data_IF_293260617730
#
_entry.id   IF_293260617730
#
_cell.length_a   1.000
_cell.length_b   1.000
_cell.length_c   1.000
_cell.angle_alpha   90.00
_cell.angle_beta   90.00
_cell.angle_gamma   90.00
#
_symmetry.space_group_name_H-M   'P 1'
#
loop_
_entity.id
_entity.type
_entity.pdbx_description
1 polymer ?
#
# COMPACT_ATOMS: atom_id res chain seq x y z
N UNK A 1 8.14 7.13 -6.99
CA UNK A 1 7.33 7.86 -6.00
C UNK A 1 7.24 7.62 -4.20
N UNK A 2 7.48 6.64 -4.06
CA UNK A 2 6.51 6.55 -2.24
C UNK A 2 7.53 7.45 -1.61
N UNK A 3 8.88 7.56 -1.74
CA UNK A 3 9.30 9.02 -0.94
C UNK A 3 9.07 10.19 -1.31
N UNK A 4 8.69 10.19 -2.66
CA UNK A 4 8.06 11.77 -2.71
C UNK A 4 6.39 12.05 -2.72
N UNK A 5 5.83 10.87 -2.25
CA UNK A 5 4.25 10.92 -2.19
C UNK A 5 4.42 11.17 -0.85
N UNK A 6 4.99 10.44 0.11
CA UNK A 6 4.96 10.79 1.35
C UNK A 6 5.42 12.46 1.71
N UNK A 7 6.39 12.62 1.30
CA UNK A 7 6.69 13.99 1.25
C UNK A 7 5.67 14.62 0.90
N UNK A 8 4.85 14.46 -0.34
CA UNK A 8 3.62 15.01 -1.14
C UNK A 8 2.35 15.30 0.24
N UNK A 9 2.17 14.33 0.47
CA UNK A 9 0.97 14.10 1.47
C UNK A 9 1.11 14.58 3.26
N UNK A 10 2.53 15.00 3.37
CA UNK A 10 2.88 15.35 4.43
C UNK A 10 3.30 17.16 4.17
N UNK A 11 2.75 17.67 2.94
CA UNK A 11 3.05 19.15 2.66
C UNK A 11 2.15 19.75 2.93
N UNK A 12 1.88 21.09 3.35
CA UNK A 12 1.21 22.41 4.02
C UNK A 12 0.16 22.26 3.11
N UNK A 13 0.44 22.28 1.57
CA UNK A 13 -0.88 22.10 0.57
C UNK A 13 -1.86 20.77 0.57
N UNK A 14 -1.48 19.50 0.26
CA UNK A 14 -1.87 18.35 0.51
C UNK A 14 -2.92 18.46 1.67
N UNK A 15 -2.41 18.69 3.02
CA UNK A 15 -3.07 18.95 4.60
C UNK A 15 -4.11 20.11 4.44
N UNK A 16 -4.01 21.23 3.80
CA UNK A 16 -5.02 22.09 3.53
C UNK A 16 -6.23 21.82 2.80
N UNK A 17 -5.81 20.57 1.32
CA UNK A 17 -6.59 20.16 0.68
C UNK A 17 -7.45 19.29 1.42
N UNK A 18 -7.01 18.95 2.15
CA UNK A 18 -7.69 17.18 2.92
C UNK A 18 -8.61 18.01 3.56
N UNK A 19 -8.22 19.00 4.95
CA UNK A 19 -9.04 19.37 5.70
C UNK A 19 -10.61 20.15 5.11
N UNK A 20 -9.88 20.69 4.18
CA UNK A 20 -10.70 21.75 3.28
C UNK A 20 -12.44 20.87 2.83
N UNK A 21 -11.74 20.06 1.92
CA UNK A 21 -12.43 18.48 1.44
C UNK A 21 -13.36 17.85 2.71
N UNK A 22 -12.73 17.06 4.18
CA UNK A 22 -13.41 16.69 5.45
C UNK A 22 -14.07 17.36 5.63
N UNK A 23 -14.00 18.94 5.56
CA UNK A 23 -15.01 20.04 6.61
C UNK A 23 -16.23 20.10 5.69
N UNK A 24 -15.62 20.12 4.00
CA UNK A 24 -17.08 20.31 3.15
C UNK A 24 -18.25 19.01 2.92
N UNK A 25 -17.24 17.60 3.55
CA UNK A 25 -18.24 16.23 3.14
C UNK A 25 -19.25 16.89 4.62
N UNK A 26 -18.56 16.99 5.94
CA UNK A 26 -19.36 16.78 7.26
C UNK A 26 -20.16 17.97 7.25
N UNK A 27 -20.24 19.17 6.73
CA UNK A 27 -20.94 19.88 6.14
C UNK A 27 -22.11 20.06 5.45
N UNK A 28 -21.98 19.45 4.21
CA UNK A 28 -22.59 18.94 3.32
C UNK A 28 -22.30 19.96 2.83
N UNK A 29 -21.80 20.56 2.06
CA UNK A 29 -21.06 21.44 0.84
C UNK A 29 -20.51 21.16 -0.21
N UNK A 30 -20.50 21.82 -1.13
CA UNK A 30 -19.68 21.04 -2.38
C UNK A 30 -18.40 21.65 -1.85
N UNK A 31 -17.32 21.00 -2.26
CA UNK A 31 -16.05 21.67 -2.11
C UNK A 31 -15.34 22.17 -3.54
N UNK A 32 -14.71 23.05 -3.30
CA UNK A 32 -14.28 24.43 -3.98
C UNK A 32 -12.41 23.41 -4.33
N UNK A 33 -12.52 22.32 -4.53
CA UNK A 33 -11.13 21.49 -5.28
C UNK A 33 -11.12 21.13 -6.40
N UNK A 34 -9.81 21.07 -7.54
CA UNK A 34 -10.30 20.60 -8.54
C UNK A 34 -9.94 19.14 -8.81
N UNK A 35 -10.47 18.46 -10.22
CA UNK A 35 -10.22 17.09 -10.24
C UNK A 35 -8.80 16.35 -9.78
N UNK A 36 -7.85 16.97 -9.86
CA UNK A 36 -6.53 16.53 -9.43
C UNK A 36 -6.63 16.33 -7.99
N UNK A 37 -6.81 17.64 -7.23
CA UNK A 37 -6.92 17.45 -5.77
C UNK A 37 -7.46 16.59 -5.23
N UNK A 38 -8.72 16.23 -5.59
CA UNK A 38 -10.13 15.09 -5.14
C UNK A 38 -9.37 13.75 -5.59
N UNK A 39 -8.91 13.60 -6.68
CA UNK A 39 -8.14 12.02 -6.79
C UNK A 39 -6.63 12.04 -5.85
N UNK A 40 -5.60 12.81 -5.62
CA UNK A 40 -4.88 13.05 -5.52
C UNK A 40 -5.32 11.96 -3.54
N UNK A 41 -6.36 12.83 -2.59
CA UNK A 41 -7.00 13.05 -1.70
C UNK A 41 -7.88 11.48 -1.60
N UNK A 42 -8.03 10.86 -2.89
CA UNK A 42 -9.05 9.09 -2.79
C UNK A 42 -7.77 8.26 -2.85
N UNK A 43 -6.55 9.13 -3.34
CA UNK A 43 -5.54 8.00 -3.67
C UNK A 43 -4.60 7.69 -2.08
N UNK A 44 -4.60 9.04 -1.42
CA UNK A 44 -4.30 8.97 -0.11
C UNK A 44 -5.19 8.41 0.82
N UNK A 45 -6.57 8.29 0.99
CA UNK A 45 -7.50 7.59 1.28
C UNK A 45 -7.38 5.77 0.84
N UNK A 46 -7.27 6.05 -0.04
CA UNK A 46 -6.32 4.30 -0.68
C UNK A 46 -5.56 3.58 0.31
N UNK A 47 -4.34 4.50 -0.17
CA UNK A 47 -3.37 4.24 0.86
C UNK A 47 -3.29 4.12 1.88
N UNK A 48 -3.90 4.58 2.80
CA UNK A 48 -4.55 4.69 4.19
C UNK A 48 -5.43 3.29 4.82
N UNK A 49 -5.97 2.43 3.67
CA UNK A 49 -6.86 1.24 3.90
C UNK A 49 -8.04 2.14 3.73
N UNK A 50 -8.49 3.61 3.52
CA UNK A 50 -9.68 3.67 4.07
C UNK A 50 -10.54 3.64 2.68
N UNK A 51 -11.17 2.38 1.94
CA UNK A 51 -11.38 1.88 0.91
C UNK A 51 -12.60 2.68 0.66
N UNK A 52 -13.59 2.86 1.57
CA UNK A 52 -14.47 3.82 1.29
C UNK A 52 -14.71 4.79 1.08
N UNK A 53 -13.88 5.30 2.00
CA UNK A 53 -13.56 6.97 1.53
C UNK A 53 -13.13 7.15 -0.02
N UNK A 54 -12.02 6.43 -0.23
CA UNK A 54 -11.24 6.91 -1.24
C UNK A 54 -12.32 6.32 -2.56
N UNK A 55 -13.41 5.60 -2.83
CA UNK A 55 -14.19 5.05 -3.99
C UNK A 55 -15.20 6.65 -3.67
N UNK A 56 -16.09 6.95 -2.89
CA UNK A 56 -16.71 7.99 -2.53
C UNK A 56 -15.68 9.02 -3.20
N UNK A 57 -14.94 9.50 -2.65
CA UNK A 57 -13.89 11.01 -2.85
C UNK A 57 -13.80 11.02 -4.48
N UNK A 58 -13.82 9.52 -5.18
CA UNK A 58 -13.49 9.65 -6.34
C UNK A 58 -14.67 9.70 -7.27
N UNK A 59 -15.94 8.96 -7.08
CA UNK A 59 -17.01 9.31 -7.51
C UNK A 59 -17.21 10.47 -7.73
N UNK A 60 -17.26 11.46 -6.19
CA UNK A 60 -17.36 12.51 -6.29
C UNK A 60 -16.75 13.34 -7.20
N UNK A 61 -15.20 13.09 -7.26
CA UNK A 61 -15.01 14.20 -8.46
C UNK A 61 -15.19 13.88 -9.69
N UNK A 62 -15.41 12.85 -9.80
CA UNK A 62 -15.80 12.20 -11.02
C UNK A 62 -17.58 12.97 -11.65
N UNK A 63 -17.79 12.81 -10.94
CA UNK A 63 -19.51 13.43 -10.71
C UNK A 63 -19.56 15.02 -11.12
N UNK A 64 -18.25 15.45 -10.94
CA UNK A 64 -18.06 17.29 -10.82
C UNK A 64 -17.10 17.35 -11.72
N UNK A 65 -16.27 16.42 -12.11
CA UNK A 65 -15.29 16.34 -13.59
C UNK A 65 -15.44 15.44 -14.37
N UNK A 66 -16.66 15.53 -14.83
CA UNK A 66 -16.91 14.03 -15.92
C UNK A 66 -15.69 13.84 -16.96
N UNK A 67 -15.08 14.74 -17.89
CA UNK A 67 -14.19 14.54 -18.50
C UNK A 67 -12.83 14.35 -17.90
N UNK A 68 -12.47 14.54 -16.40
CA UNK A 68 -11.59 14.57 -15.98
C UNK A 68 -10.91 12.98 -15.77
N UNK A 69 -9.58 12.40 -16.31
CA UNK A 69 -9.07 11.20 -16.27
C UNK A 69 -8.37 10.57 -14.56
N UNK A 70 -7.97 11.41 -13.83
CA UNK A 70 -7.09 10.98 -12.65
C UNK A 70 -8.40 10.28 -11.95
N UNK A 71 -9.59 10.69 -11.28
CA UNK A 71 -10.52 10.18 -10.64
C UNK A 71 -11.17 9.03 -10.90
N UNK A 72 -11.13 9.09 -12.62
CA UNK A 72 -11.96 7.59 -12.99
C UNK A 72 -10.35 6.57 -13.16
N UNK A 73 -9.10 6.70 -12.91
CA UNK A 73 -8.08 6.26 -12.83
C UNK A 73 -8.49 5.31 -11.68
N UNK A 74 -8.17 6.36 -10.49
CA UNK A 74 -8.39 5.80 -8.89
C UNK A 74 -9.96 4.99 -9.11
N UNK A 75 -10.82 4.95 -9.59
CA UNK A 75 -11.95 4.01 -9.67
C UNK A 75 -11.78 2.87 -10.14
N UNK A 76 -11.28 2.78 -11.22
CA UNK A 76 -10.44 1.60 -12.07
C UNK A 76 -9.49 0.73 -11.24
N UNK A 77 -8.84 1.28 -10.11
CA UNK A 77 -7.68 0.33 -9.50
C UNK A 77 -8.58 0.03 -8.76
N UNK A 78 -9.73 0.94 -7.87
CA UNK A 78 -10.63 0.56 -6.62
C UNK A 78 -11.04 -0.92 -7.06
N UNK A 79 -11.81 -0.76 -8.39
CA UNK A 79 -12.10 -2.26 -9.07
C UNK A 79 -11.80 -3.18 -9.15
N UNK A 80 -10.22 -3.06 -9.78
CA UNK A 80 -8.85 -3.93 -10.24
C UNK A 80 -8.75 -4.44 -8.28
N UNK A 81 -8.16 -3.55 -7.72
CA UNK A 81 -7.48 -4.18 -6.60
C UNK A 81 -8.46 -4.75 -5.29
N UNK A 82 -9.85 -3.55 -5.05
CA UNK A 82 -10.72 -4.34 -3.58
C UNK A 82 -11.60 -5.28 -4.18
N UNK A 83 -12.21 -4.70 -5.32
CA UNK A 83 -13.67 -5.48 -5.82
C UNK A 83 -13.40 -6.88 -6.76
N UNK A 84 -11.89 -6.78 -7.21
CA UNK A 84 -11.78 -8.10 -8.33
C UNK A 84 -12.78 -7.98 -9.34
N UNK A 85 -13.32 -6.53 -9.54
CA UNK A 85 -14.65 -6.39 -10.70
C UNK A 85 -14.09 -6.05 -11.96
N UNK A 86 -13.55 -6.83 -13.04
CA UNK A 86 -13.03 -6.83 -14.31
C UNK A 86 -14.05 -6.04 -15.29
N UNK A 87 -15.20 -6.11 -15.08
CA UNK A 87 -16.03 -5.66 -15.94
C UNK A 87 -16.38 -3.90 -15.51
N UNK A 88 -16.57 -3.98 -14.20
CA UNK A 88 -16.28 -2.07 -13.75
C UNK A 88 -15.27 -1.73 -13.84
N UNK A 89 -13.92 -2.03 -13.90
CA UNK A 89 -12.75 -1.66 -13.93
C UNK A 89 -12.48 -1.22 -15.25
N UNK A 90 -13.24 -2.30 -16.59
CA UNK A 90 -13.51 -1.79 -17.95
C UNK A 90 -14.07 -0.60 -18.29
N UNK A 91 -15.13 -0.52 -18.20
CA UNK A 91 -16.26 0.32 -17.54
C UNK A 91 -15.52 2.34 -17.30
N UNK A 92 -14.53 1.92 -16.19
CA UNK A 92 -14.24 3.34 -15.89
C UNK A 92 -12.92 3.44 -16.95
N UNK A 93 -11.91 2.39 -17.19
CA UNK A 93 -11.06 2.35 -18.25
C UNK A 93 -11.81 3.16 -19.95
N UNK A 94 -12.69 2.50 -19.95
CA UNK A 94 -13.46 3.12 -21.67
C UNK A 94 -13.81 4.55 -21.90
N UNK A 95 -14.18 5.09 -20.25
CA UNK A 95 -14.28 6.69 -20.35
C UNK A 95 -13.47 7.36 -20.22
N UNK A 96 -12.63 6.94 -20.10
CA UNK A 96 -10.99 8.12 -20.35
C UNK A 96 -10.72 8.38 -21.89
N UNK A 97 -11.10 9.85 -21.83
CA UNK A 97 -10.49 10.01 -22.81
C UNK A 97 -9.06 10.90 -23.24
N UNK A 98 -8.19 11.21 -22.40
CA UNK A 98 -6.99 11.23 -22.32
C UNK A 98 -6.11 10.03 -21.71
N UNK A 99 -5.47 9.48 -23.11
CA UNK A 99 -4.39 8.14 -22.82
C UNK A 99 -3.07 8.43 -23.53
N UNK A 100 -2.68 9.42 -23.11
CA UNK A 100 -1.22 9.97 -23.62
C UNK A 100 -0.21 9.90 -22.29
N UNK A 101 -0.51 9.97 -20.88
CA UNK A 101 0.08 9.97 -20.02
C UNK A 101 0.46 8.87 -19.39
N UNK A 102 1.36 8.88 -18.34
CA UNK A 102 2.06 7.77 -17.57
C UNK A 102 1.10 6.84 -16.71
N UNK A 103 -0.02 7.18 -16.01
CA UNK A 103 -0.59 6.74 -14.89
C UNK A 103 -1.71 6.07 -15.81
N UNK A 104 -2.17 6.41 -16.96
CA UNK A 104 -2.74 5.85 -18.03
C UNK A 104 -2.64 4.77 -18.82
N UNK A 105 -1.13 4.55 -18.57
CA UNK A 105 -0.59 3.67 -19.10
C UNK A 105 -0.02 2.11 -18.33
N UNK A 106 0.52 3.45 -17.15
CA UNK A 106 0.39 2.05 -15.95
C UNK A 106 -1.19 1.27 -15.51
N UNK A 107 -1.95 1.84 -15.56
CA UNK A 107 -3.46 1.31 -15.41
C UNK A 107 -3.69 0.32 -16.35
N UNK A 108 -3.73 0.82 -17.68
CA UNK A 108 -3.60 -0.31 -18.49
C UNK A 108 -2.90 -1.26 -18.06
N UNK A 109 -1.79 -1.54 -18.53
CA UNK A 109 -0.95 -2.69 -18.04
C UNK A 109 -1.28 -3.45 -16.82
N UNK A 110 -1.45 -2.92 -15.81
CA UNK A 110 -2.31 -3.02 -14.62
C UNK A 110 -3.35 -3.69 -14.74
N UNK A 111 -4.56 -3.47 -15.79
CA UNK A 111 -6.03 -4.11 -16.00
C UNK A 111 -5.04 -5.43 -16.70
N UNK A 112 -4.27 -5.62 -17.73
CA UNK A 112 -4.21 -6.53 -18.12
C UNK A 112 -3.43 -7.96 -17.86
N UNK A 113 -2.66 -7.44 -16.97
CA UNK A 113 -2.38 -8.05 -15.48
C UNK A 113 -3.22 -8.67 -15.13
N UNK A 114 -4.41 -7.63 -14.04
CA UNK A 114 -5.45 -8.36 -13.80
C UNK A 114 -6.25 -9.38 -14.23
N UNK A 115 -6.22 -8.77 -15.67
CA UNK A 115 -7.38 -10.13 -16.46
C UNK A 115 -6.59 -11.00 -17.27
N UNK A 116 -5.34 -11.34 -16.58
CA UNK A 116 -4.10 -12.47 -16.82
C UNK A 116 -3.85 -11.98 -18.31
N UNK A 117 -4.25 -11.31 -19.01
CA UNK A 117 -3.08 -10.90 -20.66
C UNK A 117 -1.48 -10.26 -20.30
N UNK A 118 -0.91 -11.06 -19.78
CA UNK A 118 0.50 -10.69 -19.35
C UNK A 118 1.95 -9.84 -20.47
N UNK A 119 1.22 -10.27 -21.76
CA UNK A 119 1.61 -9.99 -22.64
C UNK A 119 1.36 -8.98 -23.21
N UNK A 120 -0.07 -8.77 -23.46
CA UNK A 120 -0.64 -7.78 -23.52
C UNK A 120 -0.13 -6.03 -22.43
N UNK A 121 0.02 -6.59 -21.31
CA UNK A 121 0.48 -5.86 -20.22
C UNK A 121 1.74 -4.86 -20.68
N UNK A 122 2.79 -5.63 -21.01
CA UNK A 122 3.83 -5.36 -21.61
C UNK A 122 3.76 -4.59 -22.77
N UNK A 123 3.27 -4.81 -23.56
CA UNK A 123 2.90 -4.52 -25.03
C UNK A 123 2.17 -3.03 -24.79
N UNK A 124 1.82 -3.05 -23.85
CA UNK A 124 1.26 -1.84 -23.24
C UNK A 124 1.86 -0.51 -22.82
N UNK A 125 3.34 -1.25 -22.36
CA UNK A 125 4.13 -0.29 -21.56
C UNK A 125 5.39 0.29 -22.21
N UNK A 126 5.84 -0.94 -23.41
CA UNK A 126 6.66 -1.12 -24.77
C UNK A 126 6.08 0.03 -25.40
N UNK A 127 4.86 0.05 -25.44
CA UNK A 127 4.02 1.36 -26.39
C UNK A 127 3.91 2.68 -26.11
N UNK A 128 4.02 2.85 -24.62
CA UNK A 128 4.21 4.22 -23.55
C UNK A 128 5.85 4.76 -23.92
N UNK A 129 6.53 4.15 -23.88
CA UNK A 129 7.73 4.36 -24.13
C UNK A 129 8.02 5.08 -25.83
N UNK A 130 6.64 4.76 -26.79
CA UNK A 130 6.97 5.62 -27.89
C UNK A 130 6.41 6.89 -28.06
N UNK A 131 5.27 6.99 -27.27
CA UNK A 131 4.39 8.41 -27.44
C UNK A 131 4.73 9.12 -26.03
N UNK A 132 5.43 8.71 -24.56
CA UNK A 132 5.19 9.63 -23.50
C UNK A 132 6.60 10.64 -23.14
N UNK A 133 6.29 11.80 -23.12
CA UNK A 133 7.28 12.53 -23.69
C UNK A 133 7.92 13.26 -22.16
N UNK A 134 9.01 13.94 -21.94
CA UNK A 134 9.04 14.90 -20.61
C UNK A 134 9.36 13.90 -19.70
N UNK A 135 8.85 14.22 -18.16
CA UNK A 135 9.18 13.80 -17.27
C UNK A 135 8.38 12.21 -17.09
N UNK A 136 7.38 12.03 -18.14
CA UNK A 136 6.66 10.80 -17.82
C UNK A 136 7.41 9.26 -18.55
N UNK A 137 8.12 10.14 -19.89
CA UNK A 137 9.22 9.16 -20.46
C UNK A 137 10.35 8.67 -19.11
N UNK A 138 10.80 9.63 -18.50
CA UNK A 138 11.88 9.17 -17.72
C UNK A 138 11.66 8.04 -16.43
N UNK A 139 9.98 8.84 -15.58
CA UNK A 139 9.67 7.80 -15.13
C UNK A 139 8.81 6.53 -15.54
N UNK A 140 8.88 6.18 -16.61
CA UNK A 140 8.02 5.12 -16.59
C UNK A 140 8.64 4.28 -16.37
N UNK A 141 10.57 4.28 -16.67
CA UNK A 141 10.81 2.44 -16.51
C UNK A 141 10.80 2.35 -15.15
N UNK A 142 10.96 3.30 -13.81
CA UNK A 142 10.75 2.89 -12.68
C UNK A 142 9.55 2.11 -12.04
N UNK A 143 8.61 3.17 -12.49
CA UNK A 143 7.23 2.54 -12.14
C UNK A 143 6.72 1.68 -12.93
N UNK A 144 7.19 1.14 -14.23
CA UNK A 144 6.38 -0.14 -14.81
C UNK A 144 7.61 -1.51 -14.03
N UNK A 145 9.00 -0.98 -13.29
CA UNK A 145 9.24 -2.08 -12.67
C UNK A 145 8.57 -2.32 -10.92
N UNK A 146 8.26 -0.99 -10.46
CA UNK A 146 7.36 -1.12 -9.63
C UNK A 146 6.27 -2.13 -9.71
N UNK A 147 5.42 -2.00 -10.74
CA UNK A 147 3.90 -2.35 -11.07
C UNK A 147 4.20 -4.19 -11.24
N UNK A 148 5.19 -4.04 -12.12
CA UNK A 148 5.64 -5.39 -12.42
C UNK A 148 6.43 -6.38 -11.41
N UNK A 149 7.14 -5.48 -10.42
CA UNK A 149 7.10 -6.12 -9.12
C UNK A 149 5.90 -6.22 -8.19
N UNK A 150 5.09 -5.70 -7.94
CA UNK A 150 3.79 -5.98 -7.42
C UNK A 150 3.35 -7.25 -7.94
N UNK A 151 3.31 -7.53 -9.21
CA UNK A 151 2.49 -8.89 -9.72
C UNK A 151 3.46 -9.93 -9.67
N UNK A 152 4.76 -9.65 -9.34
CA UNK A 152 5.71 -10.86 -9.18
C UNK A 152 6.45 -11.26 -10.67
N UNK A 153 5.91 -10.20 -11.17
CA UNK A 153 6.37 -10.42 -13.14
C UNK A 153 8.22 -10.05 -13.13
N UNK A 154 9.04 -10.79 -12.12
CA UNK A 154 10.28 -10.03 -11.90
C UNK A 154 11.44 -9.99 -12.99
N UNK A 155 11.07 -10.87 -14.30
CA UNK A 155 12.56 -11.04 -15.23
C UNK A 155 11.86 -9.79 -16.20
N UNK A 156 10.23 -9.57 -16.25
CA UNK A 156 10.01 -8.54 -17.12
C UNK A 156 10.26 -6.94 -16.20
N UNK A 157 9.80 -6.75 -14.83
CA UNK A 157 10.52 -6.16 -14.20
C UNK A 157 11.98 -5.27 -14.09
N UNK A 158 12.82 -6.67 -14.30
CA UNK A 158 14.15 -5.88 -14.80
C UNK A 158 14.34 -5.55 -16.28
N UNK A 159 13.68 -5.53 -17.18
CA UNK A 159 14.03 -5.01 -18.18
C UNK A 159 13.76 -3.43 -18.43
N UNK A 160 12.69 -3.03 -17.42
CA UNK A 160 12.43 -1.94 -17.10
C UNK A 160 13.55 -0.69 -16.88
N UNK A 161 13.92 -2.07 -15.16
CA UNK A 161 15.14 -1.04 -14.45
C UNK A 161 16.03 -0.91 -15.20
N UNK A 162 16.69 -1.69 -15.88
CA UNK A 162 17.74 -1.50 -17.07
C UNK A 162 17.48 -0.19 -18.35
N UNK A 163 16.45 0.21 -18.23
CA UNK A 163 15.77 0.99 -19.27
C UNK A 163 16.35 2.62 -18.56
N UNK A 164 15.97 2.72 -17.66
CA UNK A 164 16.43 4.15 -16.51
C UNK A 164 17.59 4.33 -16.92
N UNK A 165 17.72 5.70 -17.03
CA UNK A 165 18.88 6.55 -17.39
C UNK A 165 20.14 7.07 -16.16
N UNK A 166 19.24 7.39 -15.35
CA UNK A 166 20.01 7.58 -13.92
C UNK A 166 20.19 6.66 -12.98
N UNK A 167 20.84 5.24 -13.14
CA UNK A 167 21.54 4.61 -12.44
C UNK A 167 21.90 5.25 -11.06
N UNK A 168 22.09 6.62 -10.98
CA UNK A 168 22.64 6.71 -9.50
C UNK A 168 21.76 7.71 -8.43
N UNK A 169 20.51 7.76 -9.20
CA UNK A 169 19.27 8.32 -8.38
C UNK A 169 18.48 7.41 -7.58
N UNK A 170 18.52 8.02 -6.37
CA UNK A 170 17.87 7.60 -5.09
C UNK A 170 16.85 6.05 -5.31
N UNK A 171 16.06 6.64 -6.43
CA UNK A 171 14.64 5.75 -7.16
C UNK A 171 15.50 4.58 -7.71
N UNK A 172 16.34 4.78 -8.94
CA UNK A 172 16.74 3.74 -9.42
C UNK A 172 17.36 2.80 -8.02
N UNK A 173 18.19 2.96 -7.16
CA UNK A 173 18.81 2.51 -6.24
C UNK A 173 17.58 1.59 -5.24
N UNK A 174 16.47 2.45 -5.03
CA UNK A 174 15.31 1.88 -4.36
C UNK A 174 15.13 1.04 -5.47
N UNK A 175 14.61 0.82 -6.23
CA UNK A 175 13.94 -0.52 -7.28
C UNK A 175 15.39 -1.41 -7.67
N UNK A 176 16.28 -1.26 -7.79
CA UNK A 176 17.52 -2.23 -7.30
C UNK A 176 17.52 -3.04 -6.58
N UNK A 177 17.35 -2.68 -4.91
CA UNK A 177 17.07 -3.36 -3.85
C UNK A 177 15.62 -4.09 -3.84
N UNK A 178 15.07 -3.64 -4.20
CA UNK A 178 13.40 -3.92 -4.53
C UNK A 178 13.48 -5.57 -5.41
N UNK A 179 14.25 -5.28 -6.55
CA UNK A 179 14.29 -6.41 -7.47
C UNK A 179 15.62 -7.60 -6.82
N UNK A 180 16.40 -7.31 -5.94
CA UNK A 180 17.43 -8.03 -5.42
C UNK A 180 16.76 -8.90 -4.16
N UNK A 181 15.77 -8.02 -3.89
CA UNK A 181 14.77 -8.82 -2.41
C UNK A 181 13.78 -9.64 -3.48
N UNK A 182 13.05 -9.09 -4.12
CA UNK A 182 12.33 -9.80 -5.56
C UNK A 182 13.04 -11.74 -6.20
N UNK A 183 14.44 -11.26 -5.96
CA UNK A 183 15.12 -12.48 -6.74
C UNK A 183 15.43 -13.23 -5.90
N UNK A 184 15.27 -13.06 -4.57
CA UNK A 184 15.75 -13.50 -3.08
C UNK A 184 17.28 -13.52 -3.03
N UNK A 185 18.11 -12.22 -3.41
CA UNK A 185 19.37 -11.64 -2.87
C UNK A 185 19.32 -10.80 -1.71
N UNK A 186 18.80 -11.08 -0.42
CA UNK A 186 18.72 -10.25 0.88
C UNK A 186 20.23 -9.33 0.72
N UNK A 187 21.79 -9.92 1.16
CA UNK A 187 22.62 -9.15 0.81
C UNK A 187 22.60 -8.24 -0.01
N UNK A 188 22.42 -8.64 -1.37
CA UNK A 188 22.78 -7.28 -2.10
C UNK A 188 21.52 -6.28 -2.11
N UNK A 189 20.37 -6.76 -1.30
CA UNK A 189 19.23 -5.70 -1.17
C UNK A 189 19.28 -4.63 -0.48
N UNK A 190 19.54 -5.60 0.90
CA UNK A 190 20.32 -4.93 2.54
C UNK A 190 21.22 -3.85 2.17
N UNK A 191 22.02 -3.91 1.51
CA UNK A 191 23.54 -3.45 1.21
C UNK A 191 23.18 -1.87 0.69
N UNK A 192 22.23 -2.01 -0.52
CA UNK A 192 21.83 -0.99 -0.95
C UNK A 192 21.11 -0.18 -0.19
N UNK A 193 20.03 -0.67 0.29
CA UNK A 193 19.30 -0.28 1.28
C UNK A 193 20.24 0.68 2.95
N UNK A 194 20.77 0.45 2.69
CA UNK A 194 21.59 1.05 4.09
C UNK A 194 22.41 1.75 3.25
N UNK A 195 23.45 2.02 2.39
CA UNK A 195 23.31 2.94 1.31
C UNK A 195 22.65 4.36 1.43
N UNK A 196 21.07 3.94 1.17
CA UNK A 196 20.38 5.08 0.92
C UNK A 196 20.23 5.47 2.52
N UNK A 197 19.88 4.84 3.28
CA UNK A 197 19.62 5.01 4.85
C UNK A 197 20.78 6.19 5.38
N UNK A 198 22.07 5.44 5.24
CA UNK A 198 23.71 6.40 4.98
C UNK A 198 23.13 8.09 4.82
N UNK A 199 22.28 7.66 3.24
CA UNK A 199 22.12 9.51 2.36
C UNK A 199 21.71 10.27 3.50
N UNK A 200 19.98 9.83 4.05
CA UNK A 200 19.21 9.93 4.40
C UNK A 200 18.51 8.81 5.63
N UNK A 201 19.49 8.98 6.62
CA UNK A 201 19.08 8.13 7.90
C UNK A 201 18.10 8.64 8.80
N UNK A 202 17.34 9.98 8.06
CA UNK A 202 16.29 10.51 9.32
C UNK A 202 14.72 9.77 7.92
N UNK A 203 14.59 9.32 7.18
CA UNK A 203 13.80 8.72 6.32
C UNK A 203 13.16 7.63 6.90
N UNK A 204 12.38 7.89 7.36
CA UNK A 204 10.80 6.46 8.18
C UNK A 204 10.40 5.87 7.06
N UNK A 205 10.43 6.01 5.95
CA UNK A 205 10.23 5.15 4.58
C UNK A 205 11.42 4.03 4.81
N UNK A 206 12.66 4.16 4.11
CA UNK A 206 13.63 3.53 4.13
C UNK A 206 13.86 2.27 5.28
N UNK A 207 13.65 3.01 6.02
CA UNK A 207 14.11 2.15 7.70
C UNK A 207 12.83 0.96 8.22
N UNK A 208 11.57 1.76 7.20
CA UNK A 208 10.38 0.67 7.47
C UNK A 208 10.14 -0.61 6.11
N UNK A 209 10.42 -0.20 4.99
CA UNK A 209 11.03 -0.86 3.85
C UNK A 209 12.05 -1.82 4.30
N UNK A 210 13.62 -1.33 4.79
CA UNK A 210 14.25 -2.47 5.08
C UNK A 210 13.79 -3.82 6.29
N UNK A 211 13.10 -3.32 7.27
CA UNK A 211 12.59 -3.75 8.29
C UNK A 211 11.19 -4.91 7.43
N UNK A 212 10.44 -4.21 6.80
CA UNK A 212 9.64 -5.16 6.19
C UNK A 212 10.59 -6.11 5.46
N UNK A 213 11.33 -5.77 4.45
CA UNK A 213 12.36 -7.09 4.19
C UNK A 213 13.08 -8.49 4.98
N UNK A 214 13.55 -7.76 6.18
CA UNK A 214 13.96 -8.16 6.90
C UNK A 214 13.18 -9.20 7.49
N UNK A 215 11.89 -8.88 7.86
CA UNK A 215 11.05 -9.96 8.18
C UNK A 215 10.49 -11.10 7.56
N UNK A 216 10.77 -10.57 5.67
CA UNK A 216 10.23 -11.45 4.92
C UNK A 216 11.50 -12.47 4.49
N UNK A 217 12.60 -12.07 4.97
CA UNK A 217 13.95 -13.04 4.88
C UNK A 217 14.21 -13.53 6.14
N UNK A 218 13.24 -13.61 6.94
CA UNK A 218 12.74 -14.24 8.49
C UNK A 218 14.59 -13.63 9.29
N UNK A 219 14.58 -12.66 9.31
CA UNK A 219 15.59 -11.88 10.17
C UNK A 219 14.82 -10.78 11.16
N UNK A 220 14.01 -11.45 11.81
CA UNK A 220 12.95 -11.03 12.68
C UNK A 220 13.54 -10.07 13.69
N UNK A 221 14.90 -10.61 14.40
CA UNK A 221 15.75 -8.83 15.32
C UNK A 221 16.17 -8.17 14.39
N UNK A 222 16.82 -8.22 13.52
CA UNK A 222 16.99 -6.64 12.63
C UNK A 222 15.91 -6.02 12.04
N UNK A 223 14.88 -6.39 11.81
CA UNK A 223 13.87 -5.85 11.39
C UNK A 223 13.13 -5.44 12.73
N UNK A 224 12.99 -5.63 13.59
CA UNK A 224 12.58 -4.66 15.25
C UNK A 224 13.80 -3.85 15.30
N UNK A 225 14.85 -3.98 15.28
CA UNK A 225 15.65 -3.02 15.58
C UNK A 225 15.65 -1.67 14.47
N UNK A 226 15.73 -2.10 13.07
CA UNK A 226 15.78 -1.29 12.63
C UNK A 226 13.81 -0.37 11.98
N UNK A 227 13.05 -0.96 12.66
CA UNK A 227 12.28 0.11 12.79
C UNK A 227 11.90 0.45 13.97
N UNK A 228 12.55 -0.06 15.13
CA UNK A 228 12.71 0.91 16.33
C UNK A 228 13.46 2.45 16.06
N UNK A 229 14.03 2.49 15.10
CA UNK A 229 14.70 3.83 14.55
C UNK A 229 14.04 4.60 13.72
N UNK A 230 12.79 3.90 13.08
CA UNK A 230 12.09 4.25 12.43
C UNK A 230 11.18 4.97 13.44
N UNK A 231 10.83 4.35 14.45
CA UNK A 231 10.35 4.88 15.55
C UNK A 231 10.48 5.66 16.33
N UNK A 232 11.99 5.88 16.65
CA UNK A 232 12.68 7.00 17.41
C UNK A 232 12.65 8.37 16.49
N UNK A 233 11.97 8.05 15.06
CA UNK A 233 12.15 9.27 14.14
C UNK A 233 10.64 9.90 14.13
N UNK A 234 10.19 8.99 14.47
CA UNK A 234 8.33 9.16 14.12
C UNK A 234 8.00 8.39 15.09
N UNK A 235 7.66 8.72 16.09
CA UNK A 235 6.88 7.39 17.47
C UNK A 235 4.99 7.80 17.36
N UNK A 236 4.71 8.02 16.04
CA UNK A 236 3.32 8.56 15.65
C UNK A 236 2.91 7.68 14.22
N UNK A 237 4.00 6.87 13.81
CA UNK A 237 3.34 5.71 13.06
C UNK A 237 2.96 4.66 13.57
N UNK A 238 1.33 4.51 13.36
CA UNK A 238 0.87 3.21 13.43
C UNK A 238 1.09 1.56 12.58
N UNK A 239 1.96 2.47 11.35
CA UNK A 239 1.97 1.05 10.31
C UNK A 239 3.96 0.45 11.17
N UNK A 240 4.38 1.42 11.45
CA UNK A 240 5.81 1.10 12.13
C UNK A 240 5.51 0.51 13.35
N UNK A 241 4.30 0.29 13.57
CA UNK A 241 4.04 -0.27 15.36
C UNK A 241 3.65 -1.93 14.72
N UNK A 242 2.49 -2.08 13.81
CA UNK A 242 2.31 -2.82 12.96
C UNK A 242 3.83 -3.57 12.33
N UNK A 243 4.47 -3.55 11.74
CA UNK A 243 5.67 -4.23 11.53
C UNK A 243 6.64 -4.14 12.48
N UNK A 244 6.79 -3.64 13.54
CA UNK A 244 7.65 -4.20 14.91
C UNK A 244 6.82 -5.19 15.75
N UNK A 245 5.45 -5.10 16.10
CA UNK A 245 4.22 -6.29 16.45
C UNK A 245 4.94 -7.59 15.67
N UNK A 246 4.76 -7.55 14.72
CA UNK A 246 4.52 -8.57 13.47
C UNK A 246 6.21 -9.31 13.70
N UNK A 247 7.25 -8.44 14.31
CA UNK A 247 8.62 -8.99 14.23
C UNK A 247 8.88 -9.90 15.56
N UNK A 248 8.19 -9.13 16.76
CA UNK A 248 8.20 -9.86 17.89
C UNK A 248 7.27 -10.94 17.73
N UNK A 249 6.15 -10.83 17.17
CA UNK A 249 5.16 -12.08 17.02
C UNK A 249 5.71 -13.11 16.23
N UNK A 250 6.39 -13.59 15.46
CA UNK A 250 7.53 -14.52 14.28
C UNK A 250 8.76 -14.95 15.48
N UNK A 251 9.20 -13.74 15.97
CA UNK A 251 9.88 -14.41 17.58
C UNK A 251 9.40 -15.08 18.56
N UNK A 252 8.17 -15.24 18.38
CA UNK A 252 7.08 -15.66 19.39
C UNK A 252 6.98 -15.20 20.60
N UNK A 253 8.00 -13.76 20.83
CA UNK A 253 7.66 -12.89 21.74
C UNK A 253 6.42 -12.50 21.94
N UNK A 254 4.72 -13.18 22.08
CA UNK A 254 3.74 -12.09 21.92
C UNK A 254 3.26 -11.28 23.08
N UNK A 255 4.26 -11.27 24.37
CA UNK A 255 3.85 -10.05 25.00
C UNK A 255 4.21 -9.09 24.33
N UNK A 256 5.88 -8.52 23.63
CA UNK A 256 5.98 -7.55 23.30
C UNK A 256 5.60 -7.24 22.16
N UNK A 257 4.93 -7.79 21.05
CA UNK A 257 4.28 -8.31 19.89
C UNK A 257 2.65 -7.65 20.43
N UNK A 258 2.33 -7.81 21.46
CA UNK A 258 0.79 -7.20 22.02
C UNK A 258 0.93 -5.87 22.62
N UNK A 259 2.01 -5.22 22.89
CA UNK A 259 3.01 -3.80 23.14
C UNK A 259 2.66 -3.11 22.03
N UNK A 260 3.12 -3.70 20.89
CA UNK A 260 3.67 -2.72 19.85
C UNK A 260 2.11 -2.73 18.93
N UNK A 261 1.69 -3.46 18.94
CA UNK A 261 0.02 -3.41 18.23
C UNK A 261 -1.27 -2.53 19.02
N UNK A 262 -1.00 -2.81 20.18
CA UNK A 262 -2.09 -1.90 21.14
C UNK A 262 -1.26 -0.51 20.82
N UNK A 263 0.39 -0.26 20.39
CA UNK A 263 0.56 1.22 19.98
C UNK A 263 -0.05 1.55 19.05
N UNK A 264 -0.04 0.58 17.67
CA UNK A 264 -0.88 1.10 16.67
C UNK A 264 -2.23 1.53 16.61
N UNK A 265 -2.83 0.60 17.69
CA UNK A 265 -4.10 0.21 17.83
C UNK A 265 -4.83 1.81 18.52
N UNK A 266 -4.00 2.39 19.37
CA UNK A 266 -4.10 4.02 20.13
C UNK A 266 -4.12 4.92 19.14
N UNK A 267 -3.08 4.86 18.00
CA UNK A 267 -2.99 5.57 16.73
C UNK A 267 -4.16 5.77 15.98
N UNK A 268 -4.12 4.18 15.32
CA UNK A 268 -5.32 3.96 14.28
C UNK A 268 -6.06 2.94 14.63
N UNK A 269 -7.52 2.90 15.26
CA UNK A 269 -8.18 2.06 15.77
C UNK A 269 -8.81 1.48 14.69
N UNK A 270 -7.69 -0.06 14.61
CA UNK A 270 -7.97 -0.56 12.83
C UNK A 270 -8.62 -1.96 13.35
N UNK A 271 -9.54 -2.59 12.88
CA UNK A 271 -9.71 -4.21 12.63
C UNK A 271 -8.58 -4.69 12.71
N UNK A 272 -7.03 -5.20 11.91
CA UNK A 272 -6.23 -5.23 11.38
C UNK A 272 -4.98 -5.44 12.97
N UNK A 273 -5.03 -4.49 13.84
CA UNK A 273 -4.43 -4.27 15.05
C UNK A 273 -5.19 -5.23 15.82
N UNK A 274 -6.61 -5.31 15.90
CA UNK A 274 -7.38 -6.40 16.69
C UNK A 274 -7.22 -7.79 16.29
N UNK A 275 -7.28 -8.34 14.93
CA UNK A 275 -6.91 -9.25 14.79
C UNK A 275 -5.86 -9.80 14.56
N UNK A 276 -4.65 -9.23 14.67
CA UNK A 276 -3.24 -9.31 15.28
C UNK A 276 -3.24 -9.24 17.22
N UNK A 277 -3.83 -8.98 17.60
CA UNK A 277 -4.17 -8.82 18.76
C UNK A 277 -4.51 -10.40 19.73
N UNK A 278 -5.65 -10.33 18.58
CA UNK A 278 -6.24 -11.71 18.81
C UNK A 278 -5.56 -13.19 18.57
N UNK A 279 -4.38 -13.15 17.50
CA UNK A 279 -3.44 -13.90 17.27
C UNK A 279 -2.68 -14.27 18.50
N UNK A 280 -2.02 -13.09 18.67
CA UNK A 280 -0.92 -13.11 20.01
C UNK A 280 -1.76 -13.91 20.90
N UNK A 281 -3.00 -13.54 21.72
CA UNK A 281 -3.74 -14.14 22.85
C UNK A 281 -4.10 -15.70 21.85
N UNK A 282 -4.67 -16.04 21.13
CA UNK A 282 -4.35 -17.73 20.49
C UNK A 282 -3.00 -18.12 21.12
N UNK A 283 -2.11 -17.92 20.58
CA UNK A 283 -0.85 -18.57 20.99
C UNK A 283 -0.54 -18.40 22.45
N UNK A 284 -1.49 -17.56 22.91
CA UNK A 284 -0.85 -17.57 24.61
C UNK A 284 -1.79 -18.65 24.92
N UNK A 285 -2.57 -18.90 24.32
CA UNK A 285 -4.12 -19.59 24.96
C UNK A 285 -5.15 -19.17 25.89
N UNK A 286 -5.02 -17.89 25.33
CA UNK A 286 -6.11 -16.96 26.04
C UNK A 286 -7.15 -17.01 25.21
N UNK A 287 -8.38 -18.12 25.12
CA UNK A 287 -9.36 -18.19 24.06
C UNK A 287 -10.41 -17.03 24.59
N UNK A 288 -10.38 -16.69 26.05
CA UNK A 288 -11.51 -15.88 25.83
C UNK A 288 -11.39 -14.39 25.42
N UNK A 289 -10.22 -14.25 25.83
CA UNK A 289 -9.28 -12.78 24.88
C UNK A 289 -9.27 -12.70 23.78
N UNK A 290 -8.83 -14.08 22.75
CA UNK A 290 -8.94 -14.51 21.36
C UNK A 290 -10.23 -13.77 20.75
N UNK A 291 -11.28 -14.51 21.16
CA UNK A 291 -12.64 -14.47 20.92
C UNK A 291 -13.59 -12.94 21.01
N UNK A 292 -12.85 -12.14 21.85
CA UNK A 292 -13.18 -10.70 22.67
C UNK A 292 -12.34 -9.89 21.29
N UNK A 293 -11.20 -9.93 20.62
CA UNK A 293 -10.39 -8.97 19.77
C UNK A 293 -10.74 -9.52 18.51
N UNK A 294 -11.34 -11.31 18.39
CA UNK A 294 -11.82 -11.33 16.97
C UNK A 294 -13.15 -10.97 16.80
N UNK A 295 -14.17 -10.68 17.73
CA UNK A 295 -15.30 -9.65 17.54
C UNK A 295 -15.58 -8.25 17.72
N UNK A 296 -14.56 -7.94 18.33
CA UNK A 296 -13.74 -5.95 18.17
C UNK A 296 -12.97 -6.35 16.68
N UNK A 297 -12.75 -6.36 15.93
CA UNK A 297 -12.29 -6.56 14.78
C UNK A 297 -13.27 -6.98 13.92
N UNK A 298 -14.00 -8.02 13.87
CA UNK A 298 -15.59 -8.35 12.84
C UNK A 298 -16.39 -7.15 12.67
N UNK A 299 -16.69 -6.24 14.13
CA UNK A 299 -17.17 -5.02 14.38
C UNK A 299 -16.44 -3.54 13.62
N UNK A 300 -15.34 -3.80 13.14
CA UNK A 300 -14.73 -2.52 12.66
C UNK A 300 -14.74 -3.09 11.38
N UNK A 301 -14.69 -4.48 10.47
CA UNK A 301 -15.23 -4.18 9.24
C UNK A 301 -16.19 -4.35 8.53
N UNK A 302 -15.97 -3.56 7.43
CA UNK A 302 -16.57 -3.18 6.33
C UNK A 302 -16.92 -4.41 5.16
N UNK A 303 -18.19 -4.25 4.26
CA UNK A 303 -17.88 -5.05 3.55
C UNK A 303 -16.52 -5.26 2.10
N UNK A 304 -16.00 -4.04 2.22
CA UNK A 304 -14.79 -3.65 1.68
C UNK A 304 -13.66 -3.74 2.38
N UNK A 305 -13.51 -4.51 3.64
CA UNK A 305 -12.30 -4.50 4.09
C UNK A 305 -12.16 -6.00 3.84
N UNK A 306 -10.31 -6.05 3.28
CA UNK A 306 -10.02 -7.29 3.01
C UNK A 306 -9.24 -8.01 4.03
N UNK A 307 -9.47 -8.10 5.40
CA UNK A 307 -9.59 -8.66 6.44
C UNK A 307 -10.44 -9.71 7.13
N UNK A 308 -12.01 -9.40 6.51
CA UNK A 308 -12.92 -10.19 6.52
C UNK A 308 -13.13 -11.88 6.35
N UNK A 309 -12.00 -12.41 5.63
CA UNK A 309 -11.94 -14.14 5.38
C UNK A 309 -11.25 -14.11 6.38
N UNK A 310 -10.16 -13.59 6.74
CA UNK A 310 -8.89 -13.90 7.60
C UNK A 310 -9.74 -14.27 8.81
N UNK A 311 -10.51 -13.17 9.45
CA UNK A 311 -11.13 -13.30 10.73
C UNK A 311 -12.06 -14.32 10.74
N UNK A 312 -12.93 -14.49 10.01
CA UNK A 312 -13.40 -15.56 10.19
C UNK A 312 -12.72 -17.28 9.91
N UNK A 313 -11.96 -17.04 9.20
CA UNK A 313 -10.88 -18.29 9.62
C UNK A 313 -10.30 -18.11 10.81
N UNK A 314 -9.85 -16.87 11.42
CA UNK A 314 -9.33 -17.45 12.85
C UNK A 314 -10.50 -17.49 14.16
N UNK A 315 -11.84 -16.99 13.79
CA UNK A 315 -12.33 -17.74 14.59
C UNK A 315 -13.07 -19.08 14.58
N UNK A 316 -12.78 -19.75 13.37
CA UNK A 316 -12.71 -20.90 12.94
C UNK A 316 -12.14 -21.64 13.55
N UNK A 317 -10.75 -21.37 13.38
CA UNK A 317 -9.45 -22.21 14.35
C UNK A 317 -9.85 -21.70 15.77
N UNK A 318 -10.13 -21.04 16.46
CA UNK A 318 -10.46 -20.62 17.75
C UNK A 318 -11.12 -21.73 18.57
N UNK A 319 -12.81 -21.52 17.30
CA UNK A 319 -13.71 -22.74 18.16
C UNK A 319 -13.28 -24.26 17.86
N UNK A 320 -12.43 -24.56 16.83
CA UNK A 320 -11.79 -25.53 16.52
C UNK A 320 -11.52 -26.35 17.89
N UNK A 321 -10.28 -25.23 18.19
CA UNK A 321 -9.67 -25.41 19.09
C UNK A 321 -10.04 -25.70 20.72
N UNK A 322 -11.38 -25.19 20.65
CA UNK A 322 -12.27 -25.24 22.07
C UNK A 322 -13.21 -26.25 21.71
N UNK A 323 -12.90 -27.28 20.90
CA UNK A 323 -13.67 -28.00 20.81
C UNK A 323 -15.26 -28.11 20.39
N UNK A 324 -15.91 -26.66 19.55
CA UNK A 324 -16.73 -25.99 20.05
C UNK A 324 -16.99 -26.15 17.64
N UNK A 325 -18.02 -27.15 17.60
CA UNK A 325 -17.93 -27.14 16.10
C UNK A 325 -19.41 -26.48 15.78
N UNK A 326 -19.28 -25.69 16.03
CA UNK A 326 -20.94 -24.63 15.11
C UNK A 326 -20.32 -23.30 14.49
#
# INVERSE_FOLDING_TARGET
MAGSIDNYYNSEEFKTNLNLYETSKREGKSCILGSEELADIAEYYFEKGKLADAKETAEYAASLYPDATAPKIVLARYYIMVKKDKEKAKECIEKITECNDLNYALLIAEYYIFTEKKEKAIMALDKALTYLEDEDLLDLPAEACNLLLDYGMTKQAKHYLELDRDKSSNDYLRMKARMAFAERKYEEGAEIMERLIDKDPFNTGLWKILAIEQNNFDKYSNAATSIEYALAIDDKDAEAYMILGNAFFKMCNYQKALEAYRKSAEIVDSEQSDMMMARCYFCMQDMDKTLAYLKSAETKCTEETANKIDICRDFAITYGWMGNNE
#
